data_IF_284273476152
#
_entry.id   IF_284273476152
#
_cell.length_a   1.000
_cell.length_b   1.000
_cell.length_c   1.000
_cell.angle_alpha   90.00
_cell.angle_beta   90.00
_cell.angle_gamma   90.00
#
_symmetry.space_group_name_H-M   'P 1'
#
loop_
_entity.id
_entity.type
_entity.pdbx_description
1 polymer ?
#
# COMPACT_ATOMS: atom_id res chain seq x y z
N UNK A 1 16.44 25.85 -3.22
CA UNK A 1 16.46 25.03 -2.34
C UNK A 1 17.20 24.00 -2.17
N UNK A 2 17.63 23.62 -0.92
CA UNK A 2 18.12 22.37 -0.62
C UNK A 2 17.96 20.95 -1.50
N UNK A 3 18.80 19.75 -1.37
CA UNK A 3 18.31 18.55 -1.75
C UNK A 3 17.02 18.40 -0.77
N UNK A 4 17.38 18.31 0.13
CA UNK A 4 16.47 17.70 1.36
C UNK A 4 15.00 18.39 1.44
N UNK A 5 15.16 20.18 1.05
CA UNK A 5 13.81 20.55 0.71
C UNK A 5 12.93 19.80 -0.61
N UNK A 6 14.01 19.98 -1.78
CA UNK A 6 13.24 19.15 -2.78
C UNK A 6 12.52 17.63 -2.83
N UNK A 7 13.12 16.74 -1.43
CA UNK A 7 12.54 15.49 -1.24
C UNK A 7 11.89 15.49 -0.05
N UNK A 8 11.51 16.25 0.63
CA UNK A 8 10.42 16.33 1.84
C UNK A 8 9.11 15.83 1.97
N UNK A 9 8.84 16.50 0.72
CA UNK A 9 7.46 16.58 0.08
C UNK A 9 7.05 15.81 -0.26
N UNK A 10 8.03 14.39 -1.24
CA UNK A 10 7.78 13.19 -1.64
C UNK A 10 7.82 11.80 -0.36
N UNK A 11 8.55 12.43 0.79
CA UNK A 11 8.52 11.39 1.71
C UNK A 11 7.56 10.15 2.05
N UNK A 12 6.24 11.21 2.21
CA UNK A 12 5.09 10.13 2.98
C UNK A 12 4.68 9.38 1.45
N UNK A 13 4.70 10.04 0.45
CA UNK A 13 4.29 8.89 -1.16
C UNK A 13 5.19 7.44 -0.82
N UNK A 14 6.59 8.40 -0.82
CA UNK A 14 7.20 6.92 -1.24
C UNK A 14 7.12 6.00 -0.32
N UNK A 15 6.86 6.33 0.81
CA UNK A 15 6.62 5.56 2.41
C UNK A 15 5.29 4.94 2.22
N UNK A 16 4.13 5.51 1.28
CA UNK A 16 3.25 4.50 0.95
C UNK A 16 3.66 3.35 -0.05
N UNK A 17 4.20 3.46 -0.82
CA UNK A 17 4.54 3.14 -1.98
C UNK A 17 5.51 1.66 -1.57
N UNK A 18 6.34 2.03 -0.64
CA UNK A 18 7.47 1.19 -0.28
C UNK A 18 6.90 0.25 0.55
N UNK A 19 5.53 0.21 1.43
CA UNK A 19 4.90 -0.25 2.38
C UNK A 19 3.56 -1.22 1.89
N UNK A 20 3.26 -0.60 0.16
CA UNK A 20 2.48 -1.05 -0.34
C UNK A 20 3.12 -2.67 -1.41
N UNK A 21 4.27 -2.13 -1.50
CA UNK A 21 5.14 -3.12 -1.67
C UNK A 21 5.67 -4.30 -1.14
N UNK A 22 5.77 -3.92 0.20
CA UNK A 22 6.83 -5.02 1.60
C UNK A 22 5.28 -5.33 2.02
N UNK A 23 4.37 -4.71 2.15
CA UNK A 23 2.90 -5.00 2.74
C UNK A 23 2.93 -5.24 4.28
N UNK A 24 3.96 -4.48 4.37
CA UNK A 24 5.01 -4.14 5.87
C UNK A 24 5.23 -2.87 6.39
N UNK A 25 4.49 -1.83 7.52
CA UNK A 25 5.07 -0.52 7.81
C UNK A 25 6.57 -0.55 8.25
N UNK A 26 6.96 -1.41 9.28
CA UNK A 26 8.10 -1.67 9.21
C UNK A 26 9.00 -1.78 8.26
N UNK A 27 8.87 -2.77 7.36
CA UNK A 27 10.46 -3.41 6.52
C UNK A 27 10.13 -1.87 5.09
N UNK A 28 8.99 -1.05 5.16
CA UNK A 28 8.64 0.09 3.89
C UNK A 28 9.88 0.85 4.00
N UNK A 29 9.23 1.63 5.81
CA UNK A 29 9.49 2.25 6.05
C UNK A 29 11.16 2.23 6.08
N UNK A 30 11.63 1.10 6.79
CA UNK A 30 13.39 0.86 6.52
C UNK A 30 13.95 1.35 5.46
N UNK A 31 13.51 0.64 3.82
CA UNK A 31 13.91 0.76 3.05
C UNK A 31 13.86 2.68 2.36
N UNK A 32 12.79 2.92 2.96
CA UNK A 32 12.82 4.93 2.88
C UNK A 32 13.78 5.45 3.57
N UNK A 33 14.32 4.62 4.65
CA UNK A 33 15.24 5.31 5.73
C UNK A 33 17.00 4.76 4.93
N UNK A 34 16.45 3.55 4.55
CA UNK A 34 18.04 3.13 3.63
C UNK A 34 18.34 3.96 2.64
N UNK A 35 17.51 4.57 1.79
CA UNK A 35 17.06 5.62 0.10
C UNK A 35 17.95 6.40 0.83
N UNK A 36 17.29 7.23 1.85
CA UNK A 36 17.83 8.67 2.49
C UNK A 36 18.96 8.80 3.04
N UNK A 37 19.85 7.52 3.69
CA UNK A 37 21.18 7.58 3.55
C UNK A 37 22.20 7.65 3.03
N UNK A 38 21.64 6.57 1.81
CA UNK A 38 22.14 6.49 0.57
C UNK A 38 22.67 8.28 -0.18
N UNK A 39 21.22 8.58 -0.43
CA UNK A 39 21.20 9.73 -1.46
C UNK A 39 22.13 10.63 -0.21
N UNK A 40 22.79 10.63 1.17
CA UNK A 40 23.09 11.91 1.81
C UNK A 40 25.24 11.20 2.06
N UNK A 41 25.05 10.02 2.01
CA UNK A 41 26.45 9.26 1.67
C UNK A 41 27.09 9.94 0.22
N UNK A 42 25.87 9.45 -0.79
CA UNK A 42 26.91 10.07 -2.10
C UNK A 42 25.12 11.20 -2.95
N UNK A 43 26.05 12.37 -2.88
CA UNK A 43 24.65 13.44 -3.00
C UNK A 43 24.61 13.53 -4.73
N UNK A 44 26.03 13.00 -4.78
CA UNK A 44 26.44 13.32 -6.85
C UNK A 44 26.17 12.19 -7.25
N UNK A 45 25.76 10.99 -6.53
CA UNK A 45 25.14 10.01 -7.38
C UNK A 45 23.50 9.99 -7.66
N UNK A 46 22.93 11.02 -7.25
CA UNK A 46 21.83 11.23 -7.35
C UNK A 46 20.88 12.09 -8.24
N UNK A 47 20.39 11.05 -8.82
CA UNK A 47 19.69 11.88 -10.37
C UNK A 47 18.70 13.23 -10.20
N UNK A 48 19.80 14.28 -10.19
CA UNK A 48 19.52 15.67 -10.55
C UNK A 48 19.07 16.33 -11.73
N UNK A 49 19.07 15.29 -12.83
CA UNK A 49 18.62 15.83 -14.08
C UNK A 49 17.13 15.34 -15.06
N UNK A 50 16.65 14.69 -13.33
CA UNK A 50 15.03 14.22 -13.81
C UNK A 50 14.10 15.42 -12.65
N UNK A 51 12.80 15.14 -12.66
CA UNK A 51 11.94 15.71 -11.68
C UNK A 51 12.44 14.73 -10.10
N UNK A 52 12.66 15.65 -8.96
CA UNK A 52 12.89 15.45 -7.85
C UNK A 52 12.68 13.78 -7.02
N UNK A 53 10.66 13.77 -7.79
CA UNK A 53 10.42 12.63 -7.01
C UNK A 53 11.04 11.39 -7.84
N UNK A 54 10.90 11.79 -8.99
CA UNK A 54 11.59 10.36 -9.97
C UNK A 54 13.24 10.55 -9.74
N UNK A 55 13.83 10.88 -9.50
CA UNK A 55 15.14 10.96 -8.95
C UNK A 55 14.91 9.99 -7.20
N UNK A 56 13.93 10.45 -6.72
CA UNK A 56 13.65 9.96 -5.77
C UNK A 56 13.63 8.47 -5.54
N UNK A 57 12.82 7.92 -6.29
CA UNK A 57 12.01 6.76 -6.83
C UNK A 57 13.06 5.98 -7.11
N UNK A 58 13.38 6.07 -8.39
CA UNK A 58 14.63 5.61 -9.00
C UNK A 58 15.89 5.08 -7.82
N UNK A 59 16.09 5.89 -7.14
CA UNK A 59 17.46 5.73 -6.03
C UNK A 59 16.73 4.56 -4.97
N UNK A 60 15.34 4.82 -4.42
CA UNK A 60 14.83 3.52 -4.17
C UNK A 60 14.97 2.16 -4.99
N UNK A 61 14.56 1.94 -6.02
CA UNK A 61 14.59 1.03 -6.84
C UNK A 61 16.36 0.39 -7.36
N UNK A 62 16.72 1.05 -7.06
CA UNK A 62 18.26 0.83 -7.08
C UNK A 62 18.52 0.25 -5.28
N UNK A 63 18.23 0.74 -4.69
CA UNK A 63 18.41 0.28 -3.12
C UNK A 63 18.16 -0.85 -3.04
N UNK A 64 16.16 -1.38 -3.56
CA UNK A 64 15.83 -2.36 -3.60
C UNK A 64 16.03 -3.64 -4.23
N UNK A 65 16.66 -3.42 -5.56
CA UNK A 65 17.15 -4.23 -6.34
C UNK A 65 18.61 -4.78 -5.69
N UNK A 66 18.68 -3.73 -4.95
CA UNK A 66 20.98 -4.45 -4.64
C UNK A 66 20.41 -5.20 -3.41
N UNK A 67 19.58 -5.04 -2.26
CA UNK A 67 18.97 -5.99 -1.17
C UNK A 67 18.62 -7.39 -1.80
N UNK A 68 17.70 -7.52 -2.38
CA UNK A 68 17.34 -8.55 -3.46
C UNK A 68 18.50 -9.49 -4.05
N UNK A 69 19.52 -8.91 -3.68
CA UNK A 69 20.73 -9.67 -4.07
C UNK A 69 21.67 -10.07 -3.35
N UNK A 70 21.74 -9.47 -2.31
CA UNK A 70 22.65 -9.90 -0.55
C UNK A 70 21.94 -10.35 0.33
N UNK A 71 21.42 -11.31 0.06
CA UNK A 71 20.72 -11.39 1.02
C UNK A 71 21.59 -12.29 2.63
N UNK A 72 21.41 -11.14 3.89
CA UNK A 72 21.93 -11.52 4.97
C UNK A 72 20.22 -11.47 5.95
N UNK A 73 20.09 -12.44 6.95
CA UNK A 73 18.85 -12.03 7.38
C UNK A 73 18.90 -10.90 8.28
N UNK A 74 17.90 -9.56 8.53
CA UNK A 74 17.37 -9.04 9.50
C UNK A 74 17.59 -9.56 10.87
N UNK A 75 18.63 -9.77 11.90
CA UNK A 75 18.59 -10.46 12.99
C UNK A 75 17.14 -9.65 13.82
N UNK A 76 16.38 -9.76 13.56
CA UNK A 76 15.28 -9.13 14.55
C UNK A 76 13.54 -9.54 14.86
N UNK A 77 13.46 -10.19 14.61
CA UNK A 77 12.14 -11.18 14.35
C UNK A 77 11.58 -12.03 14.22
N UNK A 78 10.73 -12.62 15.32
CA UNK A 78 10.11 -13.87 15.55
C UNK A 78 10.57 -15.54 14.10
N UNK A 79 10.34 -15.98 14.63
CA UNK A 79 10.38 -17.33 13.34
C UNK A 79 9.43 -17.50 12.06
N UNK A 80 8.46 -16.68 12.26
CA UNK A 80 7.43 -16.45 11.04
C UNK A 80 7.49 -15.41 10.38
N UNK A 81 8.10 -13.97 11.01
CA UNK A 81 8.49 -13.07 10.59
C UNK A 81 9.66 -13.44 9.11
N UNK A 82 10.58 -14.71 9.91
CA UNK A 82 12.10 -14.87 8.77
C UNK A 82 10.89 -15.67 7.44
N UNK A 83 10.16 -16.37 7.32
CA UNK A 83 9.62 -16.85 6.81
C UNK A 83 8.84 -16.15 5.58
N UNK A 84 8.13 -14.94 5.95
CA UNK A 84 7.52 -13.93 5.54
C UNK A 84 8.48 -12.81 4.76
N UNK A 85 9.58 -12.92 5.53
CA UNK A 85 10.98 -12.36 4.33
C UNK A 85 11.54 -12.94 3.10
N UNK A 86 11.97 -14.54 3.84
CA UNK A 86 11.64 -15.33 2.82
C UNK A 86 10.68 -15.70 1.78
N UNK A 87 9.56 -15.13 2.15
CA UNK A 87 8.72 -15.19 0.94
C UNK A 87 8.35 -13.40 0.11
N UNK A 88 8.64 -13.10 0.91
CA UNK A 88 9.10 -11.31 0.12
C UNK A 88 10.83 -11.12 -0.86
N UNK A 89 11.38 -12.43 -0.12
CA UNK A 89 12.47 -12.46 -1.23
C UNK A 89 12.49 -13.26 -2.51
N UNK A 90 10.38 -14.26 -2.16
CA UNK A 90 10.02 -14.69 -3.88
C UNK A 90 9.56 -13.13 -4.73
N UNK A 91 9.63 -12.30 -4.46
CA UNK A 91 9.86 -10.98 -5.53
C UNK A 91 8.41 -10.51 -5.53
N UNK A 92 8.17 -9.78 -5.04
CA UNK A 92 6.75 -8.79 -5.47
C UNK A 92 6.94 -8.25 -7.18
N UNK A 93 6.33 -9.35 -7.90
CA UNK A 93 6.57 -9.67 -9.51
C UNK A 93 6.56 -7.90 -10.02
N UNK A 94 7.47 -7.66 -11.37
CA UNK A 94 7.38 -6.66 -11.98
C UNK A 94 6.27 -6.38 -12.32
N UNK A 95 5.25 -6.56 -12.59
CA UNK A 95 3.35 -6.75 -12.99
C UNK A 95 3.08 -5.54 -11.74
N UNK A 96 3.57 -6.17 -10.56
CA UNK A 96 2.73 -5.68 -9.27
C UNK A 96 3.32 -4.03 -8.98
N UNK A 97 5.09 -4.33 -9.26
CA UNK A 97 5.49 -2.57 -9.09
C UNK A 97 5.39 -1.77 -10.01
N UNK A 98 4.90 -2.22 -11.48
CA UNK A 98 3.99 -1.29 -12.32
C UNK A 98 2.58 -1.17 -12.17
N UNK A 99 2.33 -1.61 -11.74
CA UNK A 99 0.69 -1.27 -11.30
C UNK A 99 0.79 -0.53 -10.18
N UNK A 100 1.29 -0.35 -9.05
CA UNK A 100 1.27 0.48 -7.71
C UNK A 100 2.03 1.37 -8.50
N UNK A 101 3.65 1.10 -9.22
CA UNK A 101 3.69 3.05 -9.67
C UNK A 101 2.88 4.08 -10.36
N UNK A 102 1.94 2.99 -11.28
CA UNK A 102 0.95 3.57 -12.29
C UNK A 102 -0.16 4.22 -11.32
N UNK A 103 -1.18 3.20 -10.51
CA UNK A 103 -2.18 3.09 -9.84
C UNK A 103 -2.04 3.87 -8.66
N UNK A 104 -1.37 3.41 -8.16
CA UNK A 104 -1.12 4.12 -6.62
C UNK A 104 -0.54 5.25 -6.40
N UNK A 105 0.48 5.24 -7.13
CA UNK A 105 1.84 6.72 -7.08
C UNK A 105 1.03 7.56 -8.74
N UNK A 106 0.39 7.25 -9.15
CA UNK A 106 0.02 8.33 -10.38
C UNK A 106 1.35 8.55 -11.09
N UNK A 107 2.34 7.88 -11.23
CA UNK A 107 3.28 7.90 -12.60
C UNK A 107 2.40 7.27 -13.54
N UNK A 108 3.05 8.16 -15.00
CA UNK A 108 3.10 7.95 -16.13
C UNK A 108 3.61 6.31 -16.75
N UNK A 109 3.33 6.36 -17.75
CA UNK A 109 3.89 4.47 -18.25
C UNK A 109 5.14 4.98 -18.71
N UNK A 110 5.68 5.65 -19.10
CA UNK A 110 7.10 6.75 -19.05
C UNK A 110 8.04 6.84 -17.97
N UNK A 111 7.47 7.26 -17.34
CA UNK A 111 8.48 7.44 -15.56
C UNK A 111 8.64 6.24 -15.48
N UNK A 112 7.60 5.17 -15.06
CA UNK A 112 7.89 4.05 -14.50
C UNK A 112 8.71 3.03 -15.41
N UNK A 113 8.64 3.75 -16.71
CA UNK A 113 9.87 2.80 -17.63
C UNK A 113 11.29 3.53 -17.53
N UNK A 114 11.46 4.36 -16.94
CA UNK A 114 12.45 4.91 -16.25
C UNK A 114 12.59 4.44 -15.26
N UNK A 115 11.99 4.35 -14.30
CA UNK A 115 12.03 3.58 -12.98
C UNK A 115 12.42 2.53 -12.91
N UNK A 116 11.92 1.73 -13.78
CA UNK A 116 12.17 0.08 -13.44
C UNK A 116 13.38 -0.22 -14.76
N UNK A 117 13.76 0.49 -15.68
CA UNK A 117 14.49 0.34 -16.77
C UNK A 117 13.98 -0.66 -17.99
N UNK A 118 12.72 -0.58 -18.70
CA UNK A 118 12.05 -1.12 -19.80
C UNK A 118 11.54 -0.04 -20.27
N UNK A 119 11.14 -0.85 -21.41
CA UNK A 119 10.22 0.01 -22.88
C UNK A 119 8.97 0.15 -22.33
N UNK A 120 8.62 1.41 -22.73
CA UNK A 120 6.97 1.56 -22.19
C UNK A 120 5.59 0.51 -22.47
N UNK A 121 5.76 -0.05 -24.12
CA UNK A 121 4.90 -0.85 -24.08
C UNK A 121 5.03 -2.04 -23.27
N UNK A 122 6.62 -2.59 -22.74
CA UNK A 122 6.36 -3.79 -21.82
C UNK A 122 5.71 -3.06 -20.34
N UNK A 123 5.65 -1.78 -19.77
CA UNK A 123 5.14 -1.82 -18.85
C UNK A 123 3.74 -1.78 -18.87
N UNK A 124 2.92 -1.32 -19.85
CA UNK A 124 1.68 -1.62 -20.68
C UNK A 124 1.34 -3.11 -20.31
N UNK A 125 2.17 -3.46 -20.65
CA UNK A 125 1.71 -5.14 -20.52
C UNK A 125 2.09 -5.99 -19.33
N UNK A 126 2.89 -5.52 -18.19
CA UNK A 126 3.04 -5.75 -16.80
C UNK A 126 1.94 -5.26 -16.04
N UNK A 127 1.25 -3.70 -16.61
CA UNK A 127 0.11 -3.61 -15.78
C UNK A 127 -1.15 -4.38 -16.02
N UNK A 128 -1.40 -4.63 -17.23
CA UNK A 128 -2.33 -5.38 -18.12
C UNK A 128 -2.46 -6.95 -17.33
N UNK A 129 -1.08 -7.61 -16.87
CA UNK A 129 -1.13 -8.51 -16.57
C UNK A 129 -1.49 -8.46 -15.03
N UNK A 130 -0.54 -7.71 -14.10
CA UNK A 130 -1.28 -7.51 -12.75
C UNK A 130 -2.91 -7.41 -12.62
N UNK A 131 -3.21 -6.53 -13.64
CA UNK A 131 -4.50 -6.14 -13.39
C UNK A 131 -5.77 -7.43 -13.39
N UNK A 132 -5.15 -8.56 -14.76
CA UNK A 132 -5.72 -9.97 -15.00
C UNK A 132 -5.77 -10.79 -14.13
N UNK A 133 -4.46 -10.65 -12.69
CA UNK A 133 -4.22 -11.69 -12.17
C UNK A 133 -4.84 -11.21 -10.83
N UNK A 134 -4.85 -9.73 -11.05
CA UNK A 134 -6.26 -9.49 -9.85
C UNK A 134 -7.64 -9.82 -9.61
N UNK A 135 -8.43 -10.08 -11.22
CA UNK A 135 -9.45 -10.71 -11.78
C UNK A 135 -9.71 -11.85 -11.73
N UNK A 136 -8.87 -12.48 -11.50
CA UNK A 136 -9.03 -13.90 -11.46
C UNK A 136 -8.75 -14.43 -9.63
N UNK A 137 -8.75 -13.64 -9.01
CA UNK A 137 -8.49 -13.80 -7.42
C UNK A 137 -10.02 -13.80 -6.76
N UNK A 138 -9.78 -14.69 -5.90
CA UNK A 138 -10.77 -15.24 -4.95
C UNK A 138 -11.77 -13.98 -4.52
N UNK A 139 -13.01 -13.92 -4.83
CA UNK A 139 -14.04 -13.29 -3.96
C UNK A 139 -14.17 -13.11 -2.57
N UNK A 140 -14.16 -11.66 -2.07
CA UNK A 140 -14.18 -11.73 -1.00
C UNK A 140 -15.00 -10.84 -0.03
N UNK A 141 -15.47 -11.28 1.09
CA UNK A 141 -16.26 -10.10 1.84
C UNK A 141 -15.78 -8.98 2.67
N UNK A 142 -15.96 -7.65 2.02
CA UNK A 142 -15.84 -6.58 2.53
C UNK A 142 -16.91 -5.78 3.57
N UNK A 143 -16.13 -5.29 4.32
CA UNK A 143 -16.73 -4.53 5.35
C UNK A 143 -16.29 -3.12 5.39
N UNK A 144 -17.30 -1.74 4.87
CA UNK A 144 -16.68 -0.46 4.57
C UNK A 144 -17.14 0.06 5.87
N UNK A 145 -16.59 0.93 6.59
CA UNK A 145 -16.39 1.70 7.37
C UNK A 145 -16.47 3.34 7.17
N UNK A 146 -17.57 3.84 6.81
CA UNK A 146 -17.69 5.44 6.10
C UNK A 146 -18.86 6.60 6.32
N UNK A 147 -18.45 7.57 6.68
CA UNK A 147 -19.97 7.93 7.21
C UNK A 147 -20.35 8.98 6.15
N UNK A 148 -19.76 9.16 5.30
CA UNK A 148 -20.23 10.06 3.72
C UNK A 148 -21.04 9.10 2.91
N UNK A 149 -22.42 9.12 2.91
CA UNK A 149 -23.04 7.89 1.76
C UNK A 149 -22.57 8.34 0.72
N UNK A 150 -22.22 9.36 0.22
CA UNK A 150 -21.87 9.30 -1.47
C UNK A 150 -20.40 8.42 -1.65
N UNK A 151 -19.45 8.89 -0.47
CA UNK A 151 -18.07 8.08 -0.91
C UNK A 151 -18.25 6.74 -0.51
N UNK A 152 -19.01 6.01 0.82
CA UNK A 152 -19.58 4.71 0.60
C UNK A 152 -20.16 3.88 -0.40
N UNK A 153 -21.12 4.78 -1.25
CA UNK A 153 -21.58 4.32 -2.48
C UNK A 153 -20.41 4.31 -3.90
N UNK A 154 -19.66 4.94 -3.32
CA UNK A 154 -18.78 4.99 -4.63
C UNK A 154 -17.52 3.87 -4.22
N UNK A 155 -17.07 3.95 -3.46
CA UNK A 155 -16.51 2.44 -3.09
C UNK A 155 -16.93 0.86 -2.97
N UNK A 156 -18.59 0.92 -2.35
CA UNK A 156 -19.51 0.02 -2.59
C UNK A 156 -19.57 -0.39 -3.88
N UNK A 157 -19.54 0.42 -5.11
CA UNK A 157 -19.61 0.23 -6.67
C UNK A 157 -18.56 -0.36 -6.96
N UNK A 158 -17.09 0.31 -6.55
CA UNK A 158 -15.49 -0.20 -6.99
C UNK A 158 -15.76 -1.59 -6.41
N UNK A 159 -16.11 -1.66 -5.56
CA UNK A 159 -15.75 -3.40 -4.62
C UNK A 159 -16.45 -4.49 -5.33
N UNK A 160 -17.92 -3.89 -5.25
CA UNK A 160 -18.80 -4.93 -6.64
C UNK A 160 -18.37 -5.04 -7.91
N UNK A 161 -17.80 -3.88 -8.30
CA UNK A 161 -17.44 -4.21 -9.97
C UNK A 161 -15.77 -5.04 -9.54
N UNK A 162 -15.34 -5.18 -8.96
CA UNK A 162 -14.21 -6.04 -8.74
C UNK A 162 -14.91 -7.32 -8.41
N UNK A 163 -15.88 -8.29 -8.43
CA UNK A 163 -16.43 -9.24 -8.00
C UNK A 163 -16.56 -9.50 -6.69
N UNK A 164 -16.24 -8.65 -5.55
CA UNK A 164 -15.96 -8.93 -4.35
C UNK A 164 -17.46 -8.62 -3.42
N UNK A 165 -18.16 -9.42 -2.31
CA UNK A 165 -19.37 -8.68 -1.98
C UNK A 165 -19.26 -7.59 -0.60
N UNK A 166 -19.80 -6.67 -0.68
CA UNK A 166 -20.03 -5.85 0.16
C UNK A 166 -20.74 -6.64 1.83
N UNK A 167 -20.26 -7.00 2.65
CA UNK A 167 -21.57 -7.54 3.95
C UNK A 167 -21.89 -6.33 4.42
N UNK A 168 -21.17 -4.99 4.74
CA UNK A 168 -22.31 -3.94 5.67
C UNK A 168 -21.66 -2.81 5.36
N UNK A 169 -22.15 -1.67 5.25
CA UNK A 169 -22.20 -0.17 5.49
C UNK A 169 -21.80 0.13 6.99
N UNK A 170 -21.08 0.21 7.66
CA UNK A 170 -20.61 1.11 8.91
C UNK A 170 -20.33 2.34 9.00
N UNK A 171 -21.24 3.30 9.67
CA UNK A 171 -20.89 4.61 9.84
C UNK A 171 -20.30 5.32 11.23
N UNK A 172 -20.82 4.15 12.01
CA UNK A 172 -19.92 4.07 13.85
C UNK A 172 -19.16 3.27 13.97
N UNK A 173 -17.92 3.47 14.94
CA UNK A 173 -17.41 2.54 15.67
C UNK A 173 -17.94 1.09 16.18
N UNK A 174 -19.26 1.18 16.79
CA UNK A 174 -20.16 0.67 17.30
C UNK A 174 -20.60 -0.70 16.28
N UNK A 175 -21.48 0.04 15.28
CA UNK A 175 -22.07 -0.73 14.30
C UNK A 175 -20.43 -1.36 13.65
N UNK A 176 -19.27 -0.73 13.44
CA UNK A 176 -18.34 -1.22 12.24
C UNK A 176 -17.95 -3.08 13.43
N UNK A 177 -17.44 -2.66 14.81
CA UNK A 177 -17.26 -3.98 15.10
C UNK A 177 -18.26 -4.64 15.36
N UNK A 178 -19.67 -4.32 15.74
CA UNK A 178 -21.11 -5.32 15.79
C UNK A 178 -20.96 -5.96 13.89
N UNK A 179 -21.04 -5.67 13.43
CA UNK A 179 -20.69 -6.06 12.03
C UNK A 179 -19.65 -7.00 11.65
N UNK A 180 -18.67 -6.56 11.71
CA UNK A 180 -17.32 -7.50 11.57
C UNK A 180 -17.47 -8.64 12.29
N UNK A 181 -18.05 -8.43 13.83
CA UNK A 181 -18.14 -10.16 14.42
C UNK A 181 -19.42 -10.68 13.89
N UNK A 182 -19.93 -10.08 13.03
CA UNK A 182 -21.45 -11.22 12.35
C UNK A 182 -21.02 -11.63 11.56
N UNK A 183 -20.35 -10.68 9.99
CA UNK A 183 -20.20 -11.64 8.78
C UNK A 183 -18.53 -11.78 8.59
N UNK A 184 -17.63 -11.77 9.65
CA UNK A 184 -16.60 -11.97 9.86
C UNK A 184 -15.79 -11.95 8.17
N UNK A 185 -15.55 -10.50 7.65
CA UNK A 185 -15.16 -10.23 6.68
C UNK A 185 -13.97 -10.40 6.01
N UNK A 186 -13.49 -10.61 4.82
CA UNK A 186 -12.15 -11.10 4.24
C UNK A 186 -11.38 -9.75 4.19
N UNK A 187 -11.76 -8.43 4.52
CA UNK A 187 -11.26 -7.06 4.14
C UNK A 187 -12.02 -5.94 4.94
N UNK A 188 -11.28 -5.31 5.13
CA UNK A 188 -12.25 -3.92 5.91
C UNK A 188 -11.46 -2.73 5.09
N UNK A 189 -12.32 -1.64 4.65
CA UNK A 189 -12.12 -0.48 4.04
C UNK A 189 -12.48 0.47 5.05
N UNK A 190 -11.75 1.46 5.59
CA UNK A 190 -11.89 1.94 6.65
C UNK A 190 -11.34 3.73 6.45
N UNK A 191 -12.32 4.68 6.66
CA UNK A 191 -12.48 6.09 6.57
C UNK A 191 -11.42 6.19 7.91
N UNK A 192 -10.49 7.21 8.24
CA UNK A 192 -9.96 7.29 9.53
C UNK A 192 -10.76 8.30 10.13
N UNK A 193 -11.43 9.25 10.08
CA UNK A 193 -12.42 10.31 10.34
C UNK A 193 -13.83 10.19 10.57
N UNK A 194 -14.78 9.78 11.36
CA UNK A 194 -16.02 9.09 11.29
C UNK A 194 -16.66 10.77 12.23
N UNK A 195 -17.95 10.62 11.53
CA UNK A 195 -18.87 12.07 12.15
C UNK A 195 -18.79 12.18 13.39
N UNK A 196 -18.83 11.10 14.02
CA UNK A 196 -19.45 11.39 15.52
C UNK A 196 -18.28 11.68 16.76
N UNK A 197 -16.94 11.67 16.23
CA UNK A 197 -15.49 12.12 16.59
C UNK A 197 -14.67 11.25 16.58
N UNK A 198 -15.49 9.69 16.49
CA UNK A 198 -15.50 8.69 16.44
C UNK A 198 -13.94 8.54 15.53
N UNK A 199 -13.03 7.45 15.66
CA UNK A 199 -11.89 7.46 14.29
C UNK A 199 -12.21 5.66 14.39
N UNK A 200 -12.39 5.79 12.82
CA UNK A 200 -12.25 4.53 12.44
C UNK A 200 -10.99 4.03 12.55
N UNK A 201 -9.85 4.26 13.13
CA UNK A 201 -8.46 3.30 13.43
C UNK A 201 -8.89 2.77 14.62
N UNK A 202 -9.51 3.57 15.62
CA UNK A 202 -10.31 2.59 16.85
C UNK A 202 -10.66 2.05 16.88
N UNK A 203 -11.95 1.82 15.79
CA UNK A 203 -13.17 0.73 15.12
C UNK A 203 -12.00 -0.14 14.54
N UNK A 204 -11.05 -0.22 13.76
CA UNK A 204 -10.65 -1.44 13.34
C UNK A 204 -9.25 -1.99 14.68
N UNK A 205 -9.01 -1.06 15.13
CA UNK A 205 -8.12 -1.39 16.12
C UNK A 205 -8.58 -2.53 16.92
N UNK A 206 -10.05 -2.67 17.67
CA UNK A 206 -11.38 -2.86 18.46
C UNK A 206 -11.34 -4.51 17.94
N UNK A 207 -11.37 -4.54 16.21
CA UNK A 207 -12.00 -5.40 15.47
C UNK A 207 -10.85 -6.34 15.16
N UNK A 208 -9.53 -5.72 14.87
CA UNK A 208 -7.93 -6.54 14.90
C UNK A 208 -7.67 -7.00 15.83
N UNK A 209 -8.26 -6.76 17.40
CA UNK A 209 -8.33 -7.33 18.44
C UNK A 209 -9.22 -8.64 19.31
N UNK A 210 -9.66 -8.89 17.59
CA UNK A 210 -10.69 -10.27 17.87
C UNK A 210 -10.09 -11.11 16.58
N UNK A 211 -10.33 -10.42 15.77
CA UNK A 211 -10.18 -11.03 14.67
C UNK A 211 -9.14 -10.54 13.67
N UNK A 212 -8.22 -11.65 12.75
CA UNK A 212 -7.05 -11.31 11.86
C UNK A 212 -7.59 -11.04 10.62
N UNK A 213 -7.56 -9.59 9.97
CA UNK A 213 -8.13 -9.68 8.73
C UNK A 213 -7.57 -8.16 7.93
N UNK A 214 -7.21 -8.57 6.67
CA UNK A 214 -6.15 -6.84 6.19
C UNK A 214 -7.04 -5.86 6.23
N UNK A 215 -6.68 -4.79 6.58
CA UNK A 215 -7.27 -3.46 6.72
C UNK A 215 -6.78 -2.37 5.57
N UNK A 216 -7.15 -1.41 4.90
CA UNK A 216 -7.13 -0.90 4.26
C UNK A 216 -7.71 0.94 4.46
N UNK A 217 -7.20 1.90 4.55
CA UNK A 217 -7.73 3.28 5.55
C UNK A 217 -8.03 3.86 4.30
N UNK A 218 -8.65 4.68 4.04
CA UNK A 218 -9.07 6.19 3.38
C UNK A 218 -9.19 7.45 4.62
N UNK A 219 -8.26 8.31 3.51
CA UNK A 219 -8.31 9.49 4.14
C UNK A 219 -7.66 10.99 3.22
N UNK A 220 -8.29 11.82 3.58
CA UNK A 220 -7.85 13.21 2.69
C UNK A 220 -6.43 13.34 3.23
N UNK A 221 -6.19 13.31 4.14
CA UNK A 221 -4.62 13.64 4.77
C UNK A 221 -4.01 12.56 5.02
N UNK A 222 -3.29 11.75 4.09
CA UNK A 222 -2.29 10.55 4.17
C UNK A 222 -1.10 11.00 4.48
N UNK A 223 -0.37 12.32 4.34
CA UNK A 223 0.82 12.74 4.66
C UNK A 223 0.72 12.84 6.63
N UNK A 224 -0.20 12.72 7.01
CA UNK A 224 -0.42 12.69 8.97
C UNK A 224 -0.08 10.92 9.12
N UNK A 225 -0.32 10.07 8.39
CA UNK A 225 -0.19 8.60 8.94
C UNK A 225 1.32 7.89 7.65
N UNK A 226 1.80 9.22 7.24
CA UNK A 226 3.46 8.62 6.35
C UNK A 226 4.44 8.83 6.77
N UNK A 227 4.29 9.38 8.27
CA UNK A 227 5.34 9.91 9.32
C UNK A 227 6.68 9.51 9.02
N UNK A 228 6.38 7.64 9.46
CA UNK A 228 7.38 6.98 10.20
C UNK A 228 8.18 6.84 11.09
N UNK A 229 7.16 7.60 12.38
CA UNK A 229 7.23 7.73 13.58
C UNK A 229 6.84 7.07 14.55
N UNK A 230 5.61 6.33 14.07
CA UNK A 230 4.59 5.80 15.09
C UNK A 230 3.94 4.46 14.35
N UNK A 231 3.39 3.78 15.26
CA UNK A 231 2.30 2.78 14.93
C UNK A 231 1.75 3.11 13.56
N UNK A 232 1.78 3.23 12.05
CA UNK A 232 0.75 3.40 11.17
C UNK A 232 -0.21 2.88 10.16
N UNK A 233 -0.50 2.99 9.36
CA UNK A 233 -1.77 1.84 8.38
C UNK A 233 -0.74 1.51 7.16
N UNK A 234 -0.24 0.43 6.76
CA UNK A 234 0.20 -0.42 6.27
C UNK A 234 -0.47 -0.22 4.43
N UNK A 235 -2.03 -0.46 4.59
CA UNK A 235 -2.06 0.20 2.74
C UNK A 235 -3.19 1.42 3.05
N UNK A 236 -3.17 2.58 2.47
CA UNK A 236 -4.15 3.79 2.31
C UNK A 236 -4.31 4.43 0.77
N UNK A 237 -5.28 4.61 1.13
CA UNK A 237 -5.98 5.16 0.02
C UNK A 237 -6.06 6.90 0.36
N UNK A 238 -5.84 8.13 -0.55
CA UNK A 238 -6.21 9.40 -0.45
C UNK A 238 -7.31 9.62 -0.86
N UNK A 239 -8.50 10.49 -0.45
CA UNK A 239 -9.51 10.88 -1.06
C UNK A 239 -9.34 12.41 -1.45
N UNK A 240 -9.97 12.45 -2.87
CA UNK A 240 -10.49 12.05 -3.74
C UNK A 240 -9.76 10.49 -4.70
N UNK A 241 -10.19 9.68 -4.67
CA UNK A 241 -9.16 8.21 -5.02
C UNK A 241 -10.41 8.02 -6.21
N UNK A 242 -8.81 7.54 -7.46
CA UNK A 242 -9.47 6.69 -8.67
C UNK A 242 -9.71 5.48 -8.24
N UNK A 243 -10.67 4.63 -9.53
CA UNK A 243 -11.25 3.87 -9.37
C UNK A 243 -9.64 2.21 -9.72
N UNK A 244 -8.78 2.52 -10.11
CA UNK A 244 -7.53 2.17 -10.49
C UNK A 244 -7.05 2.24 -9.01
N UNK A 245 -6.78 3.10 -8.09
CA UNK A 245 -6.25 3.40 -6.92
C UNK A 245 -6.62 2.01 -5.81
N UNK A 246 -8.10 2.17 -5.71
CA UNK A 246 -8.53 1.21 -5.04
C UNK A 246 -8.48 0.15 -5.32
N UNK A 247 -8.42 -0.46 -6.73
CA UNK A 247 -8.09 -1.59 -7.12
C UNK A 247 -7.14 -1.93 -6.46
N UNK A 248 -6.26 -1.42 -7.13
CA UNK A 248 -4.71 -1.61 -6.71
C UNK A 248 -4.64 -1.99 -5.24
N UNK A 249 -5.01 -1.01 -4.20
CA UNK A 249 -4.81 -1.25 -2.73
C UNK A 249 -5.40 -2.53 -2.49
N UNK A 250 -6.53 -3.13 -2.80
CA UNK A 250 -7.76 -3.76 -2.58
C UNK A 250 -6.64 -5.13 -2.94
N UNK A 251 -6.28 -5.99 -3.77
CA UNK A 251 -5.22 -6.41 -4.82
C UNK A 251 -4.13 -6.70 -3.71
N UNK A 252 -3.84 -5.88 -3.04
CA UNK A 252 -2.26 -5.71 -2.31
C UNK A 252 -2.60 -6.60 -0.64
N UNK A 253 -4.11 -5.76 -0.48
CA UNK A 253 -4.04 -6.58 0.91
C UNK A 253 -4.48 -7.83 0.54
N UNK A 254 -5.22 -8.42 0.07
CA UNK A 254 -5.66 -9.93 -0.12
C UNK A 254 -4.96 -10.60 -0.91
N UNK A 255 -3.87 -10.14 -1.77
CA UNK A 255 -2.49 -10.94 -2.08
C UNK A 255 -1.24 -11.06 -0.36
N UNK A 256 -1.11 -10.09 0.20
CA UNK A 256 -0.55 -10.16 1.36
C UNK A 256 -1.46 -11.26 2.30
N UNK A 257 -2.57 -11.02 2.50
CA UNK A 257 -3.06 -11.81 3.06
C UNK A 257 -3.34 -13.77 3.47
N UNK A 258 -3.64 -14.08 1.73
CA UNK A 258 -3.46 -15.78 1.36
C UNK A 258 -1.57 -15.71 1.71
N UNK A 259 -1.14 -14.77 1.30
CA UNK A 259 0.47 -15.33 1.21
C UNK A 259 0.43 -15.67 3.05
N UNK A 260 -0.04 -15.44 4.40
CA UNK A 260 0.02 -15.24 5.67
C UNK A 260 -1.11 -16.41 6.05
N UNK A 261 -1.86 -16.72 5.45
CA UNK A 261 -3.16 -18.20 5.81
C UNK A 261 -1.94 -19.78 6.01
N UNK A 262 -2.44 -20.35 6.90
CA UNK A 262 -1.27 -21.58 6.79
C UNK A 262 -2.08 -22.22 5.81
N UNK A 263 -1.45 -23.39 4.51
CA UNK A 263 -1.92 -24.19 4.02
C UNK A 263 -2.41 -25.22 5.09
#
# INVERSE_FOLDING_TARGET
MSLGQKLHPHLPFLRRYARALTGSQTHGDAYVRATLEAIVAAPEEFPSDVDPRLGLYRTFHAIWSSSHLEDEPFAGGDGHEAIAQARLARLTPLPRQALLLTALEGFTVDDVAYLIGMDASDVEALVEEALTEIEAQTRAKVLIIEDEPIIAMDIETIVRDLGHEVTAIAVTREDAVREAMAERPGLVLADIQLADDSSGIDAVKDILSEISVPVIFITAFPERLLTGERPEPTFLITKPFQRSTVKAAISQALFFDQATAPA
#
